data_IF_051179297995
#
_entry.id   IF_051179297995
#
_cell.length_a   1.000
_cell.length_b   1.000
_cell.length_c   1.000
_cell.angle_alpha   90.00
_cell.angle_beta   90.00
_cell.angle_gamma   90.00
#
_symmetry.space_group_name_H-M   'P 1'
#
loop_
_entity.id
_entity.type
_entity.pdbx_description
1 polymer ?
#
# COMPACT_ATOMS: atom_id res chain seq x y z
N UNK A 1 35.03 9.19 30.77
CA UNK A 1 33.99 10.42 31.10
C UNK A 1 33.91 9.90 29.06
N UNK A 2 32.11 9.19 29.48
CA UNK A 2 31.52 9.35 28.19
C UNK A 2 29.86 9.72 28.98
N UNK A 3 29.46 10.84 28.76
CA UNK A 3 28.02 11.44 28.87
C UNK A 3 27.05 10.97 28.13
N UNK A 4 25.95 10.28 28.56
CA UNK A 4 24.79 9.44 27.78
C UNK A 4 23.87 10.04 28.25
N UNK A 5 23.20 11.09 28.74
CA UNK A 5 21.67 11.50 29.19
C UNK A 5 20.97 10.92 28.99
N UNK A 6 20.31 9.95 29.59
CA UNK A 6 19.25 8.90 29.22
C UNK A 6 18.13 10.40 30.01
N UNK A 7 17.69 10.55 28.87
CA UNK A 7 16.10 11.48 29.42
C UNK A 7 15.01 10.56 29.43
N UNK A 8 14.94 10.20 30.83
CA UNK A 8 13.82 9.22 30.41
C UNK A 8 12.11 9.81 31.27
N UNK A 9 11.85 10.37 30.06
CA UNK A 9 10.62 10.71 29.63
C UNK A 9 9.56 9.52 29.42
N UNK A 10 10.05 8.42 30.12
CA UNK A 10 9.31 7.33 30.18
C UNK A 10 8.28 7.13 30.93
N UNK A 11 7.34 7.40 30.44
CA UNK A 11 5.89 6.94 31.00
C UNK A 11 5.61 5.28 31.08
N UNK A 12 6.28 4.88 32.40
CA UNK A 12 6.53 3.63 32.38
C UNK A 12 5.46 2.86 32.97
N UNK A 13 4.49 2.86 31.96
CA UNK A 13 3.42 1.78 32.20
C UNK A 13 4.12 0.55 32.53
N UNK A 14 4.29 0.43 34.10
CA UNK A 14 4.38 -0.97 34.55
C UNK A 14 4.33 -2.33 33.88
N UNK A 15 5.14 -2.73 32.78
CA UNK A 15 4.34 -3.65 31.77
C UNK A 15 4.57 -5.72 32.57
N UNK A 16 4.19 -5.57 33.15
CA UNK A 16 4.46 -6.99 34.42
C UNK A 16 3.48 -7.82 34.50
N UNK A 17 2.24 -7.26 34.38
CA UNK A 17 1.03 -8.25 35.06
C UNK A 17 -0.31 -7.82 33.76
N UNK A 18 -0.29 -7.05 32.55
CA UNK A 18 -1.54 -6.53 32.30
C UNK A 18 -1.88 -7.85 30.87
N UNK A 19 -1.37 -8.83 30.87
CA UNK A 19 -1.67 -9.72 29.43
C UNK A 19 -2.57 -10.61 30.03
N UNK A 20 -2.61 -10.85 31.36
CA UNK A 20 -3.89 -11.77 31.83
C UNK A 20 -5.11 -10.97 32.03
N UNK A 21 -5.46 -9.56 32.12
CA UNK A 21 -6.37 -8.49 32.33
C UNK A 21 -7.85 -8.94 30.85
N UNK A 22 -9.13 -9.40 31.97
CA UNK A 22 -9.80 -9.90 30.87
C UNK A 22 -10.31 -8.93 29.84
N UNK A 23 -10.16 -7.39 30.28
CA UNK A 23 -10.30 -6.33 29.64
C UNK A 23 -9.01 -5.50 29.21
N UNK A 24 -7.58 -6.32 28.83
CA UNK A 24 -6.34 -6.31 27.42
C UNK A 24 -6.82 -5.78 26.48
N UNK A 25 -6.67 -4.90 25.61
CA UNK A 25 -7.10 -4.46 24.63
C UNK A 25 -5.53 -4.32 24.10
N UNK A 26 -4.93 -5.15 23.16
CA UNK A 26 -3.72 -5.63 22.85
C UNK A 26 -3.34 -4.13 21.77
N UNK A 27 -2.06 -4.04 21.91
CA UNK A 27 -1.64 -2.54 21.12
C UNK A 27 -2.31 -2.48 19.89
N UNK A 28 -2.24 -3.54 19.17
CA UNK A 28 -3.11 -4.07 17.94
C UNK A 28 -4.75 -3.33 18.11
N UNK A 29 -5.22 -3.46 19.13
CA UNK A 29 -6.58 -3.61 19.43
C UNK A 29 -7.15 -2.32 19.53
N UNK A 30 -6.28 -0.96 19.96
CA UNK A 30 -6.60 0.39 20.59
C UNK A 30 -8.01 1.10 19.50
N UNK A 31 -9.10 1.58 19.98
CA UNK A 31 -9.93 2.82 18.61
C UNK A 31 -8.56 3.74 18.40
N UNK A 32 -8.33 3.75 17.17
CA UNK A 32 -7.49 5.05 16.80
C UNK A 32 -6.33 4.81 16.25
N UNK A 33 -5.75 3.35 16.95
CA UNK A 33 -4.24 2.76 15.82
C UNK A 33 -4.91 2.71 14.51
N UNK A 34 -4.16 3.15 13.49
CA UNK A 34 -4.51 3.06 11.80
C UNK A 34 -3.26 2.40 12.04
N UNK A 35 -3.75 1.04 10.97
CA UNK A 35 -2.46 0.04 10.44
C UNK A 35 -1.85 0.48 9.30
N UNK A 36 -1.95 1.89 9.57
CA UNK A 36 -1.17 1.88 8.06
C UNK A 36 -1.04 3.82 8.48
N UNK A 37 -0.02 4.15 7.75
CA UNK A 37 0.03 5.65 8.03
C UNK A 37 -0.87 6.50 6.60
N UNK A 38 -1.37 5.44 5.77
CA UNK A 38 -2.12 5.90 4.62
C UNK A 38 -3.57 6.57 5.01
N UNK A 39 -4.01 7.78 5.04
CA UNK A 39 -5.32 7.98 5.35
C UNK A 39 -6.43 7.00 5.04
N UNK A 40 -7.95 6.65 5.72
CA UNK A 40 -8.90 6.15 4.64
C UNK A 40 -9.65 6.66 3.18
N UNK A 41 -9.00 8.03 2.72
CA UNK A 41 -9.40 8.68 2.20
C UNK A 41 -9.83 8.36 0.62
N UNK A 42 -10.37 7.06 0.56
CA UNK A 42 -10.10 6.42 -0.75
C UNK A 42 -8.94 6.10 -1.97
N UNK A 43 -7.99 6.50 -1.88
CA UNK A 43 -6.68 5.95 -2.26
C UNK A 43 -6.35 5.28 -2.14
N UNK A 44 -6.58 4.04 -1.05
CA UNK A 44 -6.85 2.77 -1.55
C UNK A 44 -7.82 1.94 -2.14
N UNK A 45 -8.71 2.59 -2.32
CA UNK A 45 -10.09 2.55 -3.55
C UNK A 45 -9.51 2.71 -4.74
N UNK A 46 -8.42 3.59 -4.72
CA UNK A 46 -8.48 3.56 -6.23
C UNK A 46 -7.04 2.61 -6.86
N UNK A 47 -6.30 2.54 -5.73
CA UNK A 47 -4.96 1.44 -5.92
C UNK A 47 -5.62 0.03 -5.76
N UNK A 48 -6.58 0.00 -5.29
CA UNK A 48 -7.79 -1.40 -5.43
C UNK A 48 -8.28 -1.74 -6.67
N UNK A 49 -8.76 -0.44 -7.61
CA UNK A 49 -9.28 -0.86 -8.88
C UNK A 49 -8.99 -0.67 -10.08
N UNK A 50 -7.20 -0.17 -9.84
CA UNK A 50 -6.39 -0.23 -10.47
C UNK A 50 -5.57 -1.37 -10.38
N UNK A 51 -5.61 -2.06 -9.34
CA UNK A 51 -4.92 -3.91 -9.46
C UNK A 51 -5.75 -4.56 -9.65
N UNK A 52 -7.60 -4.60 -9.96
CA UNK A 52 -8.31 -5.43 -10.13
C UNK A 52 -8.23 -5.31 -11.26
N UNK A 53 -8.23 -3.71 -12.44
CA UNK A 53 -7.94 -3.78 -13.56
C UNK A 53 -6.93 -4.69 -14.36
N UNK A 54 -5.87 -4.65 -13.60
CA UNK A 54 -4.69 -5.35 -14.64
C UNK A 54 -4.83 -7.01 -13.99
N UNK A 55 -5.39 -6.97 -13.25
CA UNK A 55 -5.49 -8.56 -12.83
C UNK A 55 -6.64 -9.11 -13.96
N UNK A 56 -7.09 -8.34 -14.40
CA UNK A 56 -8.21 -8.74 -15.68
C UNK A 56 -7.90 -8.96 -17.09
N UNK A 57 -6.37 -8.13 -16.77
CA UNK A 57 -6.17 -8.32 -18.20
C UNK A 57 -5.17 -9.89 -18.79
N UNK A 58 -5.08 -10.34 -20.04
CA UNK A 58 -4.94 -11.24 -20.43
C UNK A 58 -3.39 -11.20 -20.21
N UNK A 59 -2.81 -12.98 -20.27
CA UNK A 59 -1.46 -13.19 -20.02
C UNK A 59 -0.86 -11.97 -21.03
N UNK A 60 -0.95 -12.04 -22.14
CA UNK A 60 -0.04 -11.17 -23.38
C UNK A 60 0.02 -10.17 -22.92
N UNK A 61 -0.62 -9.45 -22.22
CA UNK A 61 -0.14 -8.08 -21.26
C UNK A 61 0.69 -8.23 -20.02
N UNK A 62 1.25 -8.90 -19.80
CA UNK A 62 2.28 -9.39 -18.58
C UNK A 62 3.49 -8.44 -18.15
N UNK A 63 3.89 -8.12 -19.65
CA UNK A 63 4.48 -6.98 -20.02
C UNK A 63 4.44 -5.60 -19.10
N UNK A 64 3.17 -4.70 -19.81
CA UNK A 64 2.77 -3.81 -19.84
C UNK A 64 1.99 -3.85 -18.34
N UNK A 65 1.46 -4.91 -17.83
CA UNK A 65 1.01 -5.30 -16.03
C UNK A 65 2.34 -4.90 -15.28
N UNK A 66 3.49 -5.38 -15.69
CA UNK A 66 5.30 -5.52 -14.91
C UNK A 66 4.84 -3.68 -15.15
N UNK A 67 5.26 -3.24 -16.01
CA UNK A 67 5.70 -2.06 -16.14
C UNK A 67 4.95 -0.78 -15.09
N UNK A 68 3.53 -1.11 -15.58
CA UNK A 68 2.89 -0.47 -14.75
C UNK A 68 2.77 -0.15 -13.35
N UNK A 69 3.11 -1.18 -12.89
CA UNK A 69 3.45 -2.12 -11.06
C UNK A 69 4.63 -1.18 -10.55
N UNK A 70 5.76 -0.78 -11.66
CA UNK A 70 6.69 -0.37 -11.43
C UNK A 70 6.80 0.60 -11.38
N UNK A 71 5.90 1.60 -12.06
CA UNK A 71 5.78 3.18 -12.02
C UNK A 71 5.95 4.14 -10.45
N UNK A 72 6.21 5.16 -9.65
CA UNK A 72 6.02 5.71 -8.76
C UNK A 72 6.52 7.07 -9.61
N UNK A 73 4.94 7.82 -8.59
CA UNK A 73 3.66 7.34 -8.34
C UNK A 73 2.78 6.23 -8.99
N UNK A 74 2.45 5.35 -8.54
CA UNK A 74 1.61 4.56 -9.44
C UNK A 74 0.15 5.29 -10.10
N UNK A 75 -0.02 4.65 -10.94
CA UNK A 75 -1.07 5.71 -12.14
C UNK A 75 -2.05 5.34 -11.72
N UNK A 76 -3.12 6.32 -12.39
CA UNK A 76 -4.89 6.09 -12.21
C UNK A 76 -4.88 4.99 -12.75
N UNK A 77 -6.52 4.43 -12.58
CA UNK A 77 -6.95 3.32 -13.68
C UNK A 77 -6.95 3.99 -15.10
N UNK A 78 -7.73 5.33 -15.07
CA UNK A 78 -7.47 5.87 -16.66
C UNK A 78 -6.03 5.71 -17.46
N UNK A 79 -5.08 6.53 -17.12
CA UNK A 79 -3.97 5.92 -16.87
C UNK A 79 -3.01 5.16 -17.70
N UNK A 80 -3.37 4.33 -16.85
CA UNK A 80 -3.30 2.24 -17.20
C UNK A 80 -4.01 2.48 -18.50
N UNK A 81 -5.49 2.54 -18.70
CA UNK A 81 -6.25 1.98 -19.59
C UNK A 81 -5.97 2.50 -20.75
N UNK A 82 -5.26 3.71 -21.00
CA UNK A 82 -4.36 4.17 -21.86
C UNK A 82 -3.04 3.80 -22.11
N UNK A 83 -2.36 3.89 -21.52
CA UNK A 83 -1.12 2.62 -21.58
C UNK A 83 -1.44 1.70 -22.58
N UNK A 84 -2.59 0.60 -21.75
CA UNK A 84 -2.37 -0.81 -22.81
C UNK A 84 -3.01 -0.56 -24.03
N UNK A 85 -4.06 0.41 -24.07
CA UNK A 85 -4.65 0.75 -25.46
C UNK A 85 -3.56 1.28 -26.47
N UNK A 86 -2.34 1.95 -26.07
CA UNK A 86 -1.14 2.39 -26.62
C UNK A 86 -0.28 1.17 -27.53
N UNK A 87 -0.52 0.02 -26.31
CA UNK A 87 0.95 -1.45 -27.11
C UNK A 87 -0.32 -1.84 -27.47
N UNK A 88 -1.52 -2.38 -27.82
CA UNK A 88 -2.42 -2.48 -28.97
C UNK A 88 -2.29 -1.82 -29.97
N UNK A 89 -2.36 -0.50 -30.21
CA UNK A 89 -2.75 0.05 -31.37
C UNK A 89 -1.09 -0.14 -31.82
N UNK A 90 0.17 -0.56 -31.23
CA UNK A 90 1.05 -0.28 -31.56
C UNK A 90 1.70 -1.82 -31.87
N UNK A 91 0.88 -2.94 -31.32
CA UNK A 91 1.06 -4.25 -31.78
C UNK A 91 0.11 -5.05 -33.32
N UNK A 92 -1.07 -4.03 -33.19
CA UNK A 92 -1.57 -4.17 -34.64
C UNK A 92 -1.23 -3.26 -35.52
N UNK A 93 -0.52 -2.12 -35.67
CA UNK A 93 0.29 -1.52 -36.65
C UNK A 93 1.67 -2.17 -37.08
N UNK A 94 2.27 -2.99 -36.58
CA UNK A 94 2.98 -4.09 -36.90
C UNK A 94 2.85 -4.69 -37.90
N UNK A 95 1.77 -4.96 -38.64
CA UNK A 95 1.05 -5.42 -40.04
C UNK A 95 1.18 -4.44 -40.97
N UNK A 96 2.09 -4.19 -42.00
CA UNK A 96 2.26 -3.16 -42.76
C UNK A 96 3.64 -4.32 -43.72
#
# INVERSE_FOLDING_TARGET
MMTTNNDSNGNGVNMSNSANDPLYIGNSDHPGMVLTNTPFNGKIEGRSKLIQFLMKLNDEYESVRNQILAMDPLPTVNKAYYIVQQIEKQKQGVLV
#
